data_IF_984126182861
#
_entry.id   IF_984126182861
#
_cell.length_a   1.000
_cell.length_b   1.000
_cell.length_c   1.000
_cell.angle_alpha   90.00
_cell.angle_beta   90.00
_cell.angle_gamma   90.00
#
_symmetry.space_group_name_H-M   'P 1'
#
loop_
_entity.id
_entity.type
_entity.pdbx_description
1 polymer ?
#
# COMPACT_ATOMS: atom_id res chain seq x y z
N UNK A 1 2.19 -15.20 4.90
CA UNK A 1 1.55 -14.34 3.85
C UNK A 1 1.41 -13.04 4.01
N UNK A 2 1.70 -11.94 2.73
CA UNK A 2 1.19 -10.75 3.00
C UNK A 2 -0.23 -10.79 1.01
N UNK A 3 -1.06 -10.39 1.40
CA UNK A 3 -2.13 -9.68 0.32
C UNK A 3 -2.72 -8.47 0.54
N UNK A 4 -2.77 -7.74 -0.42
CA UNK A 4 -3.19 -6.65 -0.73
C UNK A 4 -5.17 -7.12 -0.70
N UNK A 5 -5.57 -5.82 0.73
CA UNK A 5 -6.90 -5.95 1.22
C UNK A 5 -7.39 -5.48 -0.42
N UNK A 6 -7.46 -4.29 -0.93
CA UNK A 6 -7.73 -3.92 -2.36
C UNK A 6 -7.63 -4.58 -3.25
N UNK A 7 -6.57 -5.41 -3.69
CA UNK A 7 -6.37 -6.54 -4.43
C UNK A 7 -7.68 -7.53 -4.42
N UNK A 8 -7.91 -7.82 -3.26
CA UNK A 8 -8.63 -9.40 -2.51
C UNK A 8 -10.44 -8.40 -3.15
N UNK A 9 -10.97 -6.92 -2.43
CA UNK A 9 -12.02 -6.69 -2.67
C UNK A 9 -12.63 -6.08 -4.16
N UNK A 10 -11.44 -5.92 -4.73
CA UNK A 10 -10.93 -5.74 -6.40
C UNK A 10 -11.82 -7.37 -7.45
N UNK A 11 -11.46 -8.25 -6.58
CA UNK A 11 -11.18 -9.86 -7.06
C UNK A 11 -12.46 -10.29 -7.04
N UNK A 12 -12.84 -9.90 -5.86
CA UNK A 12 -14.01 -11.07 -4.85
C UNK A 12 -15.44 -10.34 -4.77
N UNK A 13 -15.26 -8.87 -4.57
CA UNK A 13 -16.25 -8.11 -4.66
C UNK A 13 -17.22 -7.55 -3.61
N UNK A 14 -16.51 -7.82 -2.54
CA UNK A 14 -17.56 -7.88 -0.96
C UNK A 14 -17.11 -6.56 -0.39
N UNK A 15 -17.94 -6.09 0.66
CA UNK A 15 -17.68 -4.47 1.53
C UNK A 15 -17.69 -5.00 2.49
N UNK A 16 -16.23 -5.96 3.61
CA UNK A 16 -16.24 -6.07 4.74
C UNK A 16 -15.12 -5.34 4.98
N UNK A 17 -14.96 -4.76 6.36
CA UNK A 17 -14.20 -4.01 6.67
C UNK A 17 -12.41 -5.12 6.84
N UNK A 18 -11.05 -4.51 6.90
CA UNK A 18 -10.55 -5.36 7.28
C UNK A 18 -10.49 -6.41 8.47
N UNK A 19 -10.94 -5.71 9.20
CA UNK A 19 -11.12 -6.35 10.64
C UNK A 19 -12.52 -7.65 10.66
N UNK A 20 -13.46 -7.39 9.37
CA UNK A 20 -14.12 -8.69 9.44
C UNK A 20 -13.85 -9.26 8.57
N UNK A 21 -13.44 -9.01 7.45
CA UNK A 21 -12.58 -10.20 6.61
C UNK A 21 -11.71 -10.95 7.32
N UNK A 22 -10.34 -10.69 7.96
CA UNK A 22 -10.11 -11.32 9.25
C UNK A 22 -11.05 -12.41 10.25
N UNK A 23 -11.68 -11.83 10.51
CA UNK A 23 -12.42 -12.49 11.68
C UNK A 23 -13.09 -14.16 10.79
N UNK A 24 -13.52 -13.33 9.71
CA UNK A 24 -14.13 -14.11 8.31
C UNK A 24 -13.33 -15.60 8.03
N UNK A 25 -12.08 -15.21 7.57
CA UNK A 25 -11.28 -16.08 7.66
C UNK A 25 -10.68 -16.85 8.08
N UNK A 26 -10.25 -16.27 9.61
CA UNK A 26 -10.01 -17.15 10.74
C UNK A 26 -11.17 -18.34 11.36
N UNK A 27 -11.82 -17.84 11.03
CA UNK A 27 -13.75 -19.09 10.85
C UNK A 27 -13.46 -20.23 10.10
N UNK A 28 -13.08 -19.52 8.77
CA UNK A 28 -12.90 -20.64 7.68
C UNK A 28 -11.06 -21.39 8.08
N UNK A 29 -11.19 -21.38 9.16
CA UNK A 29 -9.27 -22.02 8.92
C UNK A 29 -7.86 -21.37 8.67
N UNK A 30 -8.20 -20.06 7.63
CA UNK A 30 -7.14 -19.00 8.12
C UNK A 30 -6.82 -17.99 8.91
N UNK A 31 -6.08 -18.22 9.63
CA UNK A 31 -5.94 -17.29 10.87
C UNK A 31 -5.40 -15.93 10.31
N UNK A 32 -5.59 -14.85 10.30
CA UNK A 32 -4.70 -13.53 10.30
C UNK A 32 -4.21 -13.09 11.51
N UNK A 33 -2.73 -13.02 10.66
CA UNK A 33 -1.67 -12.89 12.16
C UNK A 33 -1.85 -11.52 12.65
N UNK A 34 -1.57 -10.63 11.28
CA UNK A 34 -1.68 -9.18 11.56
C UNK A 34 -2.52 -8.51 9.92
N UNK A 35 -2.70 -7.00 10.63
CA UNK A 35 -2.86 -6.52 9.96
C UNK A 35 -2.64 -4.92 9.57
N UNK A 36 -2.15 -4.24 8.35
CA UNK A 36 -0.97 -2.94 8.47
C UNK A 36 -1.48 -2.31 7.52
N UNK A 37 -1.38 -0.78 7.40
CA UNK A 37 -1.90 -0.25 6.42
C UNK A 37 -0.51 -0.32 5.62
N UNK A 38 -0.88 0.43 4.21
CA UNK A 38 0.27 0.13 3.23
C UNK A 38 1.61 1.43 3.93
N UNK A 39 0.60 2.98 4.44
CA UNK A 39 1.55 3.98 4.65
C UNK A 39 1.07 4.72 5.66
N UNK A 40 1.77 5.32 5.97
CA UNK A 40 0.74 6.19 7.10
C UNK A 40 0.39 7.72 6.16
N UNK A 41 -0.48 7.90 6.54
CA UNK A 41 -1.40 9.43 5.80
C UNK A 41 -0.23 11.24 5.49
N UNK A 42 0.18 10.80 4.07
CA UNK A 42 1.23 11.63 3.68
C UNK A 42 0.20 12.45 2.91
N UNK A 43 0.15 13.53 2.65
CA UNK A 43 -0.79 14.22 2.25
C UNK A 43 0.37 15.56 0.96
N UNK A 44 -0.16 15.78 -0.03
CA UNK A 44 0.39 16.96 -1.26
C UNK A 44 1.54 15.83 -2.17
N UNK A 45 1.84 14.98 -2.16
CA UNK A 45 2.11 13.96 -2.73
C UNK A 45 1.42 14.10 -4.66
N UNK A 46 2.13 14.46 -5.25
CA UNK A 46 1.15 14.35 -6.64
C UNK A 46 2.47 13.67 -7.61
N UNK A 47 2.18 12.97 -8.66
CA UNK A 47 2.73 12.65 -9.88
C UNK A 47 3.29 13.59 -10.84
N UNK A 48 4.65 13.74 -10.67
CA UNK A 48 4.90 14.78 -11.92
C UNK A 48 5.93 14.52 -12.60
N UNK A 49 6.22 15.00 -13.58
CA UNK A 49 7.49 14.29 -15.04
C UNK A 49 8.95 15.44 -14.53
N UNK A 50 9.92 14.36 -14.91
CA UNK A 50 11.36 14.82 -14.66
C UNK A 50 11.35 15.33 -16.09
N UNK A 51 11.41 17.34 -16.48
CA UNK A 51 11.49 17.32 -17.56
C UNK A 51 13.21 17.68 -18.02
N UNK A 52 14.22 17.89 -17.11
CA UNK A 52 15.29 18.15 -17.15
C UNK A 52 15.81 17.87 -16.00
N UNK A 53 17.53 17.11 -16.03
CA UNK A 53 18.16 16.87 -14.66
C UNK A 53 19.50 17.07 -14.76
N UNK A 54 20.12 17.97 -14.04
CA UNK A 54 21.24 18.64 -13.92
C UNK A 54 22.87 18.20 -12.49
N UNK A 55 23.14 17.74 -12.68
CA UNK A 55 24.47 17.53 -11.85
C UNK A 55 24.60 18.78 -10.89
N UNK A 56 24.59 18.43 -9.57
CA UNK A 56 25.17 19.26 -8.64
C UNK A 56 26.47 20.43 -9.00
N UNK A 57 26.80 21.68 -8.99
CA UNK A 57 28.16 22.06 -9.13
C UNK A 57 29.02 21.84 -8.51
N UNK A 58 28.50 21.36 -7.33
CA UNK A 58 29.20 20.98 -5.87
C UNK A 58 29.65 19.88 -4.71
N UNK A 59 28.33 18.62 -5.60
CA UNK A 59 28.00 17.67 -5.08
C UNK A 59 27.65 16.50 -6.09
N UNK A 60 28.59 15.59 -5.39
CA UNK A 60 28.78 14.52 -6.70
C UNK A 60 27.76 13.37 -6.50
N UNK A 61 26.87 13.29 -5.72
CA UNK A 61 25.96 12.79 -5.54
C UNK A 61 24.18 13.33 -5.54
N UNK A 62 24.20 14.40 -6.12
CA UNK A 62 22.76 15.56 -7.11
C UNK A 62 22.94 15.56 -8.20
N UNK A 63 21.74 15.58 -8.51
CA UNK A 63 21.71 15.17 -9.77
C UNK A 63 20.32 16.72 -10.04
#
# INVERSE_FOLDING_TARGET
>A
MKISYNWLKETLGFDLSPQELAAGLAAAGFPVESIAPLAPEITGVVVAELLEVKAHPNADRLS
#
